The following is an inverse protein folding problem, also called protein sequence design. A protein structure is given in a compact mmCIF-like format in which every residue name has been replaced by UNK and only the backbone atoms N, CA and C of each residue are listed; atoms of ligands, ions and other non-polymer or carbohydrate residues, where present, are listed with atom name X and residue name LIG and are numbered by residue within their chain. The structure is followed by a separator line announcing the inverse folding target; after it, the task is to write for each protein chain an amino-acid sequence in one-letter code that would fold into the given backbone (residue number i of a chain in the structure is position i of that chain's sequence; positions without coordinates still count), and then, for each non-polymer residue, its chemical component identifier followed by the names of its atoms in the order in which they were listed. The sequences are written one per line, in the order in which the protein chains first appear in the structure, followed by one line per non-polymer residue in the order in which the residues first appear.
data_IF_926655524580
#
_entry.id   IF_926655524580
#
_cell.length_a   1.000
_cell.length_b   1.000
_cell.length_c   1.000
_cell.angle_alpha   90.00
_cell.angle_beta   90.00
_cell.angle_gamma   90.00
#
_symmetry.space_group_name_H-M   'P 1'
#
loop_
_entity.id
_entity.type
_entity.pdbx_description
1 polymer ?
#
# COMPACT_ATOMS: atom_id res chain seq x y z
N UNK A 1 -4.48 19.92 -2.36
CA UNK A 1 -3.17 19.39 -3.28
C UNK A 1 -1.94 19.61 -2.51
N UNK A 2 -1.52 21.16 -2.18
CA UNK A 2 -0.07 20.77 -1.07
C UNK A 2 0.03 20.84 0.04
N UNK A 3 -0.97 20.74 0.90
CA UNK A 3 -0.83 19.77 1.74
C UNK A 3 -0.70 18.62 2.26
N UNK A 4 -1.24 18.02 1.12
CA UNK A 4 -0.82 16.19 0.86
C UNK A 4 0.35 15.85 0.40
N UNK A 5 0.85 16.91 -0.68
CA UNK A 5 2.58 16.39 -1.13
C UNK A 5 3.41 16.66 -0.10
N UNK A 6 3.32 17.82 0.74
CA UNK A 6 3.90 17.87 2.03
C UNK A 6 4.09 16.96 3.05
N UNK A 7 2.85 16.26 3.49
CA UNK A 7 2.82 15.11 4.59
C UNK A 7 3.46 13.93 3.74
N UNK A 8 3.37 13.53 2.08
CA UNK A 8 4.33 12.58 1.45
C UNK A 8 5.61 13.10 1.82
N UNK A 9 6.00 14.39 1.35
CA UNK A 9 7.74 14.13 1.15
C UNK A 9 8.18 14.53 2.77
N UNK A 10 7.51 14.49 3.64
CA UNK A 10 7.59 14.20 5.00
C UNK A 10 7.56 12.66 5.74
N UNK A 11 7.31 12.08 4.87
CA UNK A 11 6.95 10.74 4.84
C UNK A 11 7.51 10.03 4.09
N UNK A 12 8.56 10.66 2.89
CA UNK A 12 9.13 9.89 2.05
C UNK A 12 9.38 8.52 2.34
N UNK A 13 10.35 7.99 3.17
CA UNK A 13 10.78 7.45 3.88
C UNK A 13 10.09 5.86 3.85
N UNK A 14 8.62 6.04 4.40
CA UNK A 14 7.87 4.99 4.45
C UNK A 14 7.26 4.69 3.33
N UNK A 15 7.08 6.18 2.44
CA UNK A 15 6.52 5.63 0.90
C UNK A 15 7.63 5.35 -0.16
N UNK A 16 8.78 5.20 0.20
CA UNK A 16 10.01 4.44 -0.69
C UNK A 16 9.42 3.34 -0.07
N UNK A 17 9.58 2.86 0.94
CA UNK A 17 9.99 1.14 1.72
C UNK A 17 8.01 0.51 1.14
N UNK A 18 7.40 1.33 0.79
CA UNK A 18 6.01 0.74 0.03
C UNK A 18 6.26 0.30 -1.36
N UNK A 19 6.69 1.16 -2.00
CA UNK A 19 7.05 1.31 -3.06
C UNK A 19 7.94 0.28 -3.62
N UNK A 20 9.15 -0.21 -3.00
CA UNK A 20 10.24 -1.07 -2.71
C UNK A 20 9.83 -2.08 -2.78
N UNK A 21 8.76 -2.70 -1.66
CA UNK A 21 8.74 -3.90 -1.31
C UNK A 21 7.55 -4.19 -2.08
N UNK A 22 6.17 -3.70 -3.01
CA UNK A 22 5.21 -3.67 -3.76
C UNK A 22 6.09 -3.92 -5.48
N UNK A 23 7.46 -3.73 -5.59
CA UNK A 23 8.29 -4.15 -6.61
C UNK A 23 9.29 -5.19 -6.62
N UNK A 24 9.43 -5.91 -5.63
CA UNK A 24 10.40 -7.03 -4.95
C UNK A 24 9.16 -8.13 -5.28
N UNK A 25 7.38 -7.80 -4.23
CA UNK A 25 6.87 -8.52 -4.66
C UNK A 25 6.08 -8.87 -6.13
N UNK A 26 5.90 -8.13 -7.47
CA UNK A 26 6.21 -8.04 -8.65
C UNK A 26 6.77 -8.76 -9.28
N UNK A 27 7.65 -8.96 -8.91
CA UNK A 27 8.66 -9.57 -9.56
C UNK A 27 8.92 -11.01 -8.53
N UNK A 28 8.38 -11.22 -7.57
CA UNK A 28 7.88 -12.43 -7.24
C UNK A 28 6.69 -13.40 -8.00
N UNK A 29 6.09 -12.62 -7.67
CA UNK A 29 4.86 -13.09 -8.36
C UNK A 29 5.15 -13.53 -10.07
N UNK A 30 6.28 -13.08 -11.18
CA UNK A 30 6.84 -13.59 -12.35
C UNK A 30 7.59 -14.63 -11.95
N UNK A 31 7.97 -14.88 -10.56
CA UNK A 31 8.50 -16.37 -10.44
C UNK A 31 8.25 -17.51 -10.34
N UNK A 32 7.24 -17.26 -10.30
CA UNK A 32 5.94 -18.69 -10.27
C UNK A 32 5.88 -19.25 -11.67
N UNK A 33 5.43 -18.25 -13.19
CA UNK A 33 5.49 -19.65 -13.94
C UNK A 33 7.42 -19.53 -14.22
N UNK A 34 8.06 -18.91 -14.12
CA UNK A 34 9.52 -19.55 -14.15
C UNK A 34 9.67 -20.62 -13.76
N UNK A 35 9.13 -20.88 -12.67
CA UNK A 35 9.32 -22.25 -11.51
C UNK A 35 8.63 -23.07 -12.25
N UNK A 36 7.25 -22.85 -12.67
CA UNK A 36 6.53 -23.83 -13.34
C UNK A 36 7.47 -24.11 -14.61
N UNK A 37 7.67 -23.06 -15.60
CA UNK A 37 8.35 -24.23 -16.94
C UNK A 37 9.32 -24.68 -16.46
N UNK A 38 10.20 -24.80 -15.27
CA UNK A 38 11.55 -25.31 -15.23
C UNK A 38 10.90 -26.73 -14.77
N UNK A 39 9.98 -26.56 -13.97
CA UNK A 39 9.44 -28.35 -13.10
C UNK A 39 9.47 -28.69 -14.86
N UNK A 40 8.46 -28.28 -15.34
CA UNK A 40 8.17 -28.94 -16.96
C UNK A 40 9.59 -29.43 -17.89
N UNK A 41 10.42 -28.46 -18.14
CA UNK A 41 11.84 -28.96 -18.89
C UNK A 41 12.23 -29.50 -17.98
N UNK A 42 13.02 -29.06 -16.93
CA UNK A 42 14.32 -30.07 -16.15
C UNK A 42 13.32 -30.68 -15.47
N UNK A 43 12.87 -30.92 -15.13
CA UNK A 43 11.50 -32.06 -14.30
C UNK A 43 10.98 -33.38 -14.78
N UNK A 44 9.99 -32.59 -15.88
CA UNK A 44 8.81 -33.51 -15.95
C UNK A 44 9.72 -34.40 -17.78
N UNK A 45 10.18 -33.45 -18.39
CA UNK A 45 10.90 -34.36 -19.69
C UNK A 45 12.27 -34.74 -19.43
N UNK A 46 12.81 -34.63 -18.22
CA UNK A 46 14.00 -35.60 -18.01
C UNK A 46 13.64 -36.72 -17.10
N UNK A 47 12.62 -36.94 -16.60
CA UNK A 47 11.52 -38.03 -15.44
C UNK A 47 12.17 -37.53 -14.74
N UNK A 48 12.77 -36.63 -13.63
CA UNK A 48 13.56 -36.79 -12.48
C UNK A 48 12.49 -35.68 -11.73
N UNK A 49 11.72 -37.13 -11.24
CA UNK A 49 11.71 -36.71 -9.47
C UNK A 49 12.30 -35.77 -8.33
N UNK A 50 13.02 -35.67 -8.24
CA UNK A 50 14.16 -35.07 -7.43
C UNK A 50 14.04 -33.72 -7.48
N UNK A 51 14.15 -33.08 -9.00
CA UNK A 51 14.02 -32.16 -9.64
C UNK A 51 12.84 -31.50 -9.39
N UNK A 52 11.50 -32.26 -9.74
CA UNK A 52 10.52 -31.38 -9.76
C UNK A 52 10.18 -31.11 -8.09
N UNK A 53 10.68 -31.73 -7.11
CA UNK A 53 10.02 -31.94 -5.95
C UNK A 53 11.19 -30.35 -5.18
N UNK A 54 12.17 -30.22 -5.82
CA UNK A 54 13.27 -28.98 -5.39
C UNK A 54 12.71 -27.86 -5.76
N UNK A 55 12.34 -27.77 -6.82
CA UNK A 55 11.66 -26.74 -7.81
C UNK A 55 10.58 -26.78 -6.96
N UNK A 56 9.66 -27.51 -6.84
CA UNK A 56 8.24 -26.87 -6.18
C UNK A 56 8.09 -26.69 -4.70
N UNK A 57 9.58 -26.83 -4.18
CA UNK A 57 9.70 -26.07 -2.73
C UNK A 57 10.42 -24.66 -2.73
N UNK A 58 11.25 -24.54 -3.61
CA UNK A 58 11.80 -23.28 -3.81
C UNK A 58 10.53 -22.62 -4.79
N UNK A 59 10.44 -22.85 -5.31
CA UNK A 59 8.72 -22.31 -5.53
C UNK A 59 7.67 -21.94 -4.27
N UNK A 60 7.97 -23.03 -3.72
CA UNK A 60 6.62 -22.61 -2.13
C UNK A 60 7.30 -21.51 -1.26
N UNK A 61 8.63 -21.47 -0.81
CA UNK A 61 9.21 -21.11 -0.49
C UNK A 61 9.40 -19.18 -1.08
N UNK A 62 9.43 -19.16 -2.56
CA UNK A 62 9.45 -17.89 -2.98
C UNK A 62 7.89 -17.24 -2.96
N UNK A 63 6.69 -17.65 -2.89
CA UNK A 63 5.55 -17.42 -2.80
C UNK A 63 5.39 -17.02 -1.42
N UNK A 64 6.03 -18.18 -0.47
CA UNK A 64 5.71 -17.72 0.93
C UNK A 64 6.31 -16.52 1.64
N UNK A 65 7.74 -15.98 1.31
CA UNK A 65 8.66 -14.64 1.33
C UNK A 65 7.53 -13.67 0.50
N UNK A 66 6.84 -14.03 -0.55
CA UNK A 66 6.02 -12.68 -1.24
C UNK A 66 5.15 -12.32 -0.44
N UNK A 67 4.10 -13.42 0.03
CA UNK A 67 3.11 -13.27 0.73
C UNK A 67 3.76 -12.60 2.43
N UNK A 68 4.53 -12.60 2.64
CA UNK A 68 5.10 -11.87 4.05
C UNK A 68 5.56 -10.39 3.84
N UNK A 69 6.21 -10.27 2.95
CA UNK A 69 6.08 -9.13 1.95
C UNK A 69 5.47 -8.43 1.38
N UNK A 70 4.13 -9.01 1.07
CA UNK A 70 2.89 -8.79 0.81
C UNK A 70 2.09 -7.72 2.07
N UNK A 71 2.55 -8.87 3.25
CA UNK A 71 1.37 -8.74 4.63
C UNK A 71 2.09 -6.81 5.05
N UNK A 72 3.77 -6.86 5.01
CA UNK A 72 4.20 -5.92 5.63
C UNK A 72 3.95 -4.73 5.09
N UNK A 73 4.09 -4.40 3.37
CA UNK A 73 3.54 -4.01 2.77
C UNK A 73 2.86 -3.28 2.67
N UNK A 74 1.42 -4.01 3.05
CA UNK A 74 0.21 -3.53 3.13
C UNK A 74 -0.01 -2.93 4.52
N UNK A 75 0.23 -3.58 5.39
CA UNK A 75 0.22 -2.66 6.59
C UNK A 75 1.55 -1.35 6.86
N UNK A 76 2.37 -1.80 6.11
CA UNK A 76 2.79 -0.32 5.93
C UNK A 76 1.93 1.04 5.42
N UNK A 77 0.87 0.50 4.30
CA UNK A 77 0.49 1.61 3.30
C UNK A 77 -0.65 1.86 4.42
N UNK A 78 -1.72 0.90 5.02
CA UNK A 78 -2.27 1.19 5.69
C UNK A 78 -2.15 2.25 7.10
N UNK A 79 -0.78 2.54 7.62
CA UNK A 79 -0.43 3.32 8.45
C UNK A 79 -0.24 4.05 7.91
N UNK A 80 0.30 4.20 6.86
CA UNK A 80 0.47 5.42 5.99
C UNK A 80 -0.38 6.57 5.56
N UNK A 81 -1.96 5.72 5.10
CA UNK A 81 -3.17 6.32 5.31
C UNK A 81 -3.79 6.93 6.73
N UNK A 82 -3.81 5.89 7.27
CA UNK A 82 -4.26 6.32 8.59
C UNK A 82 -3.53 7.77 9.33
N UNK A 83 -1.96 8.09 8.90
CA UNK A 83 -1.31 8.98 9.16
C UNK A 83 -1.54 10.04 8.41
N UNK A 84 -2.18 10.02 7.23
CA UNK A 84 -2.41 11.17 6.38
C UNK A 84 -3.92 11.56 6.67
N UNK A 85 -4.57 10.92 7.01
CA UNK A 85 -5.99 11.29 7.35
C UNK A 85 -6.07 11.87 8.80
N UNK A 86 -5.05 11.08 9.30
CA UNK A 86 -5.14 12.14 10.97
C UNK A 86 -4.44 13.67 10.57
N UNK A 87 -3.40 13.75 10.03
CA UNK A 87 -2.90 15.01 9.65
C UNK A 87 -4.09 16.12 9.11
N UNK A 88 -4.31 15.32 7.88
CA UNK A 88 -5.63 15.95 7.23
C UNK A 88 -6.49 16.69 7.89
N UNK A 89 -7.12 15.50 8.79
CA UNK A 89 -7.91 15.98 10.05
C UNK A 89 -7.81 16.98 10.97
N UNK A 90 -6.70 17.23 11.53
CA UNK A 90 -6.12 18.31 12.28
C UNK A 90 -5.85 19.36 11.73
N UNK A 91 -5.42 19.17 10.18
CA UNK A 91 -5.68 20.61 9.64
C UNK A 91 -7.10 21.49 9.31
N UNK A 92 -7.87 20.78 8.95
CA UNK A 92 -9.15 20.92 8.72
C UNK A 92 -9.98 21.13 9.71
N UNK A 93 -9.75 20.89 10.91
CA UNK A 93 -10.12 21.15 12.47
C UNK A 93 -9.13 22.74 12.96
N UNK A 94 -7.87 22.82 13.02
CA UNK A 94 -7.68 24.21 12.89
C UNK A 94 -8.00 25.03 12.10
N UNK A 95 -8.10 24.88 10.98
CA UNK A 95 -8.88 26.11 10.02
C UNK A 95 -10.84 26.03 9.86
N UNK A 96 -11.05 25.36 10.65
CA UNK A 96 -12.38 25.63 11.15
C UNK A 96 -12.22 26.72 12.43
N UNK A 97 -11.27 26.58 12.94
CA UNK A 97 -11.77 27.26 14.15
C UNK A 97 -11.59 28.87 14.06
N UNK A 98 -10.45 29.29 12.78
CA UNK A 98 -10.51 30.52 12.59
C UNK A 98 -11.08 30.96 11.36
N UNK A 99 -12.74 30.47 11.41
CA UNK A 99 -13.33 30.63 10.30
C UNK A 99 -14.31 31.43 11.19
N UNK A 100 -14.60 33.02 10.28
CA UNK A 100 -15.35 33.74 10.83
C UNK A 100 -17.40 33.13 10.98
N UNK A 101 -17.80 33.55 11.03
CA UNK A 101 -19.36 32.91 11.17
C UNK A 101 -19.98 33.42 9.97
N UNK A 102 -19.33 34.41 8.93
CA UNK A 102 -19.95 34.41 7.82
C UNK A 102 -19.18 33.54 7.33
N UNK A 103 -18.12 33.06 7.21
CA UNK A 103 -17.86 32.32 5.94
C UNK A 103 -17.87 30.94 6.54
N UNK A 104 -18.54 30.54 7.84
CA UNK A 104 -19.10 29.26 8.39
C UNK A 104 -20.37 29.36 7.85
N UNK A 105 -21.52 29.96 7.98
CA UNK A 105 -22.74 30.17 6.96
C UNK A 105 -22.45 30.04 5.91
N UNK A 106 -21.56 30.10 4.80
CA UNK A 106 -21.23 30.13 3.23
C UNK A 106 -21.02 28.88 2.75
N UNK A 107 -20.08 28.24 3.63
CA UNK A 107 -19.83 26.77 3.52
C UNK A 107 -21.35 25.95 4.05
N UNK A 108 -21.53 25.92 5.30
CA UNK A 108 -22.58 25.15 6.07
C UNK A 108 -21.98 24.11 6.87
N UNK A 109 -22.51 23.73 7.79
CA UNK A 109 -22.44 23.00 9.27
C UNK A 109 -22.08 21.86 8.51
N UNK A 110 -23.55 21.36 7.61
CA UNK A 110 -23.17 19.21 6.75
C UNK A 110 -22.18 19.70 6.47
N UNK A 111 -21.87 20.73 5.18
CA UNK A 111 -20.44 20.58 4.16
C UNK A 111 -19.04 20.46 5.06
N UNK A 112 -18.73 21.08 6.26
CA UNK A 112 -17.97 21.09 7.26
C UNK A 112 -17.43 19.52 7.52
N UNK A 113 -18.76 18.92 8.23
CA UNK A 113 -18.69 17.48 8.70
C UNK A 113 -18.33 16.56 7.29
N UNK A 114 -18.88 16.94 6.24
CA UNK A 114 -18.69 15.87 5.48
C UNK A 114 -16.98 16.11 4.98
N UNK A 115 -16.75 17.19 4.78
CA UNK A 115 -15.13 17.68 4.32
C UNK A 115 -13.78 16.92 5.36
N UNK A 116 -14.83 17.15 6.87
CA UNK A 116 -13.76 16.74 7.66
C UNK A 116 -13.79 15.35 7.95
N UNK A 117 -14.82 14.03 7.45
CA UNK A 117 -14.78 12.96 7.47
C UNK A 117 -15.19 11.85 6.56
N UNK A 118 -15.85 11.97 5.24
CA UNK A 118 -16.42 11.73 4.63
C UNK A 118 -15.07 11.55 3.49
N UNK A 119 -14.92 13.06 3.07
CA UNK A 119 -13.50 13.60 2.17
C UNK A 119 -12.29 12.98 2.48
N UNK A 120 -11.95 13.05 3.87
CA UNK A 120 -10.87 12.24 4.43
C UNK A 120 -10.92 11.03 4.22
N UNK A 121 -11.67 9.98 4.69
CA UNK A 121 -11.87 9.16 4.79
C UNK A 121 -11.63 8.28 2.84
N UNK A 122 -12.09 9.43 1.79
CA UNK A 122 -11.72 8.47 -0.11
C UNK A 122 -10.50 9.44 -0.14
N UNK A 123 -9.77 10.23 0.43
CA UNK A 123 -8.38 10.30 0.16
C UNK A 123 -7.51 9.34 1.31
N UNK A 124 -7.79 8.82 2.07
CA UNK A 124 -6.88 7.29 2.63
C UNK A 124 -7.04 6.19 1.68
N UNK A 125 -8.20 6.11 1.11
CA UNK A 125 -8.36 4.83 0.20
C UNK A 125 -7.73 5.12 -1.21
#
# INVERSE_FOLDING_TARGET
MTYLIQFLKEKKTMLCLIILATVIQSFSMLAVPYFAAKIIDDGILKKDLMAIVLLGLQMLAAVGLSGLISLWASYLSADLAALSGKYLRDRIFDKTQVLSIRDFNRFGTASMITRATSDITVIQQ
#
